data_IF_384876214497
#
_entry.id   IF_384876214497
#
_cell.length_a   1.000
_cell.length_b   1.000
_cell.length_c   1.000
_cell.angle_alpha   90.00
_cell.angle_beta   90.00
_cell.angle_gamma   90.00
#
_symmetry.space_group_name_H-M   'P 1'
#
loop_
_entity.id
_entity.type
_entity.pdbx_description
1 polymer ?
#
# COMPACT_ATOMS: atom_id res chain seq x y z
N UNK A 1 26.07 -24.70 -38.14
CA UNK A 1 25.93 -25.92 -37.87
C UNK A 1 26.86 -26.58 -36.98
N UNK A 2 26.21 -26.66 -35.84
CA UNK A 2 26.67 -27.38 -34.91
C UNK A 2 25.91 -27.82 -34.04
N UNK A 3 25.53 -29.40 -33.61
CA UNK A 3 24.99 -29.94 -33.23
C UNK A 3 24.99 -30.59 -31.60
N UNK A 4 24.04 -30.74 -30.83
CA UNK A 4 24.13 -30.67 -29.06
C UNK A 4 24.60 -32.03 -28.87
N UNK A 5 25.43 -32.20 -27.81
CA UNK A 5 25.12 -33.92 -27.05
C UNK A 5 24.61 -33.19 -25.74
N UNK A 6 23.73 -33.64 -24.66
CA UNK A 6 23.41 -33.57 -23.41
C UNK A 6 23.75 -34.31 -22.87
N UNK A 7 24.44 -34.80 -21.46
CA UNK A 7 24.34 -36.22 -20.59
C UNK A 7 24.26 -35.31 -19.01
N UNK A 8 23.30 -35.78 -18.78
CA UNK A 8 22.86 -36.09 -16.75
C UNK A 8 23.98 -36.85 -15.82
N UNK A 9 24.02 -36.17 -14.92
CA UNK A 9 24.43 -37.05 -13.83
C UNK A 9 24.01 -37.34 -12.94
N UNK A 10 23.39 -38.28 -12.80
CA UNK A 10 22.44 -39.12 -11.57
C UNK A 10 23.84 -40.06 -10.85
N UNK A 11 23.98 -39.97 -9.23
CA UNK A 11 25.12 -40.24 -8.34
C UNK A 11 23.57 -41.55 -7.34
N UNK A 12 23.04 -42.29 -7.09
CA UNK A 12 22.93 -42.76 -5.97
C UNK A 12 23.88 -43.24 -5.39
N UNK A 13 24.01 -43.76 -4.04
CA UNK A 13 24.63 -44.65 -3.42
C UNK A 13 24.86 -44.39 -2.19
N UNK A 14 23.89 -45.91 -1.13
CA UNK A 14 24.12 -46.44 0.18
C UNK A 14 25.71 -46.71 0.59
N UNK A 15 25.66 -46.53 2.12
CA UNK A 15 25.94 -47.42 2.84
C UNK A 15 25.71 -47.47 4.37
N UNK A 16 25.30 -48.49 4.49
CA UNK A 16 24.56 -49.29 6.09
C UNK A 16 26.09 -49.55 6.94
N UNK A 17 25.47 -50.10 7.87
CA UNK A 17 26.41 -50.29 9.34
C UNK A 17 26.57 -49.24 10.30
N UNK A 18 26.22 -49.56 12.06
CA UNK A 18 26.67 -51.19 12.59
C UNK A 18 25.14 -50.71 13.52
N UNK A 19 24.73 -51.93 13.95
CA UNK A 19 23.76 -52.38 15.18
C UNK A 19 24.80 -52.53 16.14
N UNK A 20 24.59 -51.96 17.81
CA UNK A 20 24.70 -53.17 18.72
C UNK A 20 23.47 -52.30 20.09
N UNK A 21 23.72 -54.54 20.01
CA UNK A 21 22.47 -54.64 21.06
C UNK A 21 23.29 -55.88 22.48
N UNK A 22 22.97 -54.96 23.55
CA UNK A 22 23.48 -56.42 24.28
C UNK A 22 22.36 -55.37 25.93
N UNK A 23 21.48 -55.36 26.07
CA UNK A 23 20.54 -56.28 27.23
C UNK A 23 21.26 -56.25 28.68
N UNK A 24 20.21 -56.08 29.44
CA UNK A 24 20.20 -56.26 30.66
C UNK A 24 18.59 -55.85 31.13
N UNK A 25 17.66 -56.53 32.12
CA UNK A 25 16.31 -56.71 32.69
C UNK A 25 16.22 -56.39 33.94
N UNK A 26 15.22 -55.37 34.61
CA UNK A 26 14.26 -55.47 35.37
C UNK A 26 13.71 -54.43 35.98
N UNK A 27 12.37 -54.24 35.32
CA UNK A 27 11.53 -54.47 36.23
C UNK A 27 10.24 -53.45 36.83
N UNK A 28 9.19 -53.19 36.62
CA UNK A 28 8.19 -52.60 36.97
C UNK A 28 7.15 -51.50 37.37
N UNK A 29 6.37 -51.42 37.22
CA UNK A 29 5.22 -50.29 37.76
C UNK A 29 4.66 -48.92 37.02
N UNK A 30 3.60 -49.03 36.45
CA UNK A 30 2.22 -48.61 36.20
C UNK A 30 2.60 -46.68 36.39
N UNK A 31 1.90 -46.18 36.06
CA UNK A 31 0.76 -44.89 36.08
C UNK A 31 0.50 -44.22 34.76
N UNK A 32 -0.43 -44.19 34.53
CA UNK A 32 -1.48 -43.51 33.38
C UNK A 32 -1.47 -41.59 34.04
N UNK A 33 -0.45 -41.32 33.19
CA UNK A 33 -0.47 -39.79 33.42
C UNK A 33 -1.07 -38.95 32.36
N UNK A 34 -2.42 -38.59 32.40
CA UNK A 34 -3.30 -37.82 32.10
C UNK A 34 -2.16 -36.37 32.03
N UNK A 35 -1.37 -36.03 30.27
CA UNK A 35 -1.03 -35.09 29.52
C UNK A 35 -2.23 -33.89 29.32
N UNK A 36 -2.32 -32.98 30.64
CA UNK A 36 -3.31 -31.80 30.53
C UNK A 36 -2.24 -31.12 29.69
N UNK A 37 -2.99 -30.89 28.35
CA UNK A 37 -3.07 -29.95 26.92
C UNK A 37 -2.97 -28.74 27.78
N UNK A 38 -1.20 -28.00 28.30
CA UNK A 38 -1.47 -26.41 28.44
C UNK A 38 -2.03 -25.64 27.35
N UNK A 39 -3.01 -25.02 27.40
CA UNK A 39 -3.43 -23.76 26.68
C UNK A 39 -2.65 -23.19 26.34
N UNK A 40 -1.53 -23.27 25.22
CA UNK A 40 -1.04 -22.14 24.74
C UNK A 40 -1.28 -20.87 25.07
N UNK A 41 -0.27 -20.17 25.43
CA UNK A 41 -1.16 -18.58 25.91
C UNK A 41 -0.75 -18.32 24.76
N UNK A 42 -1.76 -17.63 24.25
CA UNK A 42 -2.10 -16.76 23.09
C UNK A 42 -1.53 -15.49 23.50
N UNK A 43 -0.05 -15.54 22.73
CA UNK A 43 0.73 -14.63 22.69
C UNK A 43 -0.32 -13.64 22.75
N UNK A 44 0.36 -11.77 23.19
CA UNK A 44 -0.14 -10.74 22.65
C UNK A 44 -0.85 -10.44 21.83
N UNK A 45 -2.18 -10.65 21.66
CA UNK A 45 -2.46 -10.12 20.41
C UNK A 45 -1.70 -8.48 19.87
N UNK A 46 -0.94 -8.86 18.66
CA UNK A 46 -0.73 -7.61 18.47
C UNK A 46 -1.81 -6.46 17.97
N UNK A 47 -2.31 -5.46 19.16
CA UNK A 47 -2.96 -4.73 19.26
C UNK A 47 -2.58 -3.78 17.66
N UNK A 48 -3.02 -3.87 16.39
CA UNK A 48 -2.95 -3.45 15.11
C UNK A 48 -2.89 -1.91 15.31
N UNK A 49 -1.79 -1.06 14.95
CA UNK A 49 -1.98 0.46 15.10
C UNK A 49 -2.93 0.95 14.54
N UNK A 50 -3.44 2.03 15.16
CA UNK A 50 -4.34 3.06 14.41
C UNK A 50 -3.92 3.39 13.10
N UNK A 51 -5.02 3.22 12.17
CA UNK A 51 -4.58 3.62 10.84
C UNK A 51 -4.65 5.03 10.48
N UNK A 52 -3.80 5.69 9.26
CA UNK A 52 -3.28 6.85 9.06
C UNK A 52 -4.27 7.14 7.78
N UNK A 53 -4.80 8.37 7.46
CA UNK A 53 -5.04 8.76 6.30
C UNK A 53 -4.11 9.48 5.58
N UNK A 54 -4.09 9.69 4.53
CA UNK A 54 -3.25 10.65 3.29
C UNK A 54 -4.03 10.49 1.91
N UNK A 55 -3.77 11.73 1.88
CA UNK A 55 -4.64 12.29 0.42
C UNK A 55 -3.40 11.54 -0.35
N UNK A 56 -3.46 11.02 -1.95
CA UNK A 56 -3.46 10.65 -3.12
C UNK A 56 -3.78 11.03 -4.69
N UNK A 57 -3.12 12.00 -4.63
CA UNK A 57 -3.41 12.39 -6.62
C UNK A 57 -2.94 11.58 -7.70
N UNK A 58 -3.45 11.13 -8.44
CA UNK A 58 -3.12 10.90 -9.39
C UNK A 58 -3.14 12.09 -10.69
N UNK A 59 -2.07 12.24 -10.88
CA UNK A 59 -2.16 13.82 -11.71
C UNK A 59 -2.85 13.49 -13.21
N UNK A 60 -2.75 15.01 -14.00
CA UNK A 60 -3.53 14.82 -14.83
C UNK A 60 -2.46 13.85 -16.73
N UNK A 61 -1.30 14.15 -16.19
CA UNK A 61 -0.10 13.29 -17.23
C UNK A 61 -0.22 11.93 -17.08
N UNK A 62 -1.09 11.07 -15.65
CA UNK A 62 -1.33 9.94 -15.52
C UNK A 62 -2.53 9.41 -15.80
N UNK A 63 -3.95 10.50 -15.91
CA UNK A 63 -4.93 10.08 -16.07
C UNK A 63 -5.31 10.21 -17.25
N UNK A 64 -4.43 10.67 -18.17
CA UNK A 64 -4.45 10.83 -19.80
C UNK A 64 -4.09 9.52 -20.34
N UNK A 65 -3.63 8.83 -19.31
CA UNK A 65 -3.61 7.17 -19.91
C UNK A 65 -4.28 6.25 -18.94
N UNK A 66 -5.09 6.00 -19.30
CA UNK A 66 -5.77 4.77 -18.62
C UNK A 66 -5.06 3.35 -17.90
N UNK A 67 -4.04 3.24 -19.46
CA UNK A 67 -3.41 1.96 -18.54
C UNK A 67 -2.70 2.24 -17.43
N UNK A 68 -1.81 3.33 -17.38
CA UNK A 68 -1.07 3.83 -15.99
C UNK A 68 -2.20 4.07 -14.94
N UNK A 69 -3.34 4.52 -14.94
CA UNK A 69 -4.42 4.63 -13.68
C UNK A 69 -4.59 3.18 -13.90
N UNK A 70 -5.02 2.03 -14.28
CA UNK A 70 -5.21 0.78 -13.76
C UNK A 70 -4.28 0.19 -12.94
N UNK A 71 -2.87 0.63 -13.66
CA UNK A 71 -1.44 -0.38 -12.67
C UNK A 71 -1.53 1.06 -11.51
N UNK A 72 -1.62 1.72 -11.39
CA UNK A 72 -1.00 2.55 -10.00
C UNK A 72 -2.59 2.09 -9.26
N UNK A 73 -3.43 1.89 -9.99
CA UNK A 73 -4.63 1.63 -9.26
C UNK A 73 -4.72 -0.02 -8.30
N UNK A 74 -4.08 -0.65 -9.20
CA UNK A 74 -4.14 -2.18 -8.78
C UNK A 74 -2.49 -2.70 -8.09
N UNK A 75 -1.47 -1.30 -7.95
CA UNK A 75 -0.67 -0.89 -7.15
C UNK A 75 -0.42 -0.49 -5.84
N UNK A 76 -1.96 0.38 -5.60
CA UNK A 76 -2.51 1.08 -4.23
C UNK A 76 -2.96 0.14 -3.59
N UNK A 77 -3.82 -1.12 -4.29
CA UNK A 77 -4.40 -2.84 -3.79
C UNK A 77 -3.23 -3.64 -3.58
N UNK A 78 -2.51 -3.90 -3.75
CA UNK A 78 -0.95 -4.62 -4.20
C UNK A 78 -0.24 -4.46 -3.00
N UNK A 79 -0.35 -3.16 -2.52
CA UNK A 79 0.09 -2.24 -1.45
C UNK A 79 -0.07 -2.49 -0.13
N UNK A 80 -1.78 -3.37 0.11
CA UNK A 80 -2.58 -3.28 0.94
C UNK A 80 -2.76 -1.53 1.58
N UNK A 81 -3.17 -0.75 0.71
CA UNK A 81 -3.87 0.46 1.29
C UNK A 81 -5.32 0.07 1.09
N UNK A 82 -6.30 0.53 2.03
CA UNK A 82 -7.74 1.20 1.97
C UNK A 82 -8.30 1.84 1.25
N UNK A 83 -8.87 1.53 0.27
CA UNK A 83 -8.93 2.80 -0.20
C UNK A 83 -10.61 3.37 0.08
N UNK A 84 -10.47 4.74 0.75
CA UNK A 84 -11.83 5.25 1.43
C UNK A 84 -12.85 5.54 1.02
N UNK A 85 -12.54 6.45 -0.04
CA UNK A 85 -12.90 7.42 -0.74
C UNK A 85 -12.26 7.43 -2.43
N UNK A 86 -12.52 7.66 -3.70
CA UNK A 86 -12.07 8.07 -5.17
C UNK A 86 -13.23 9.43 -5.23
N UNK A 87 -12.09 9.84 -6.20
CA UNK A 87 -13.31 11.34 -7.21
C UNK A 87 -11.85 11.57 -8.62
N UNK A 88 -12.76 11.69 -9.57
CA UNK A 88 -12.41 12.07 -10.48
C UNK A 88 -13.15 13.72 -10.42
N UNK A 89 -12.12 14.62 -10.88
CA UNK A 89 -12.14 15.79 -11.05
C UNK A 89 -11.71 16.37 -12.02
N UNK A 90 -12.06 17.84 -12.60
CA UNK A 90 -11.30 19.01 -13.37
C UNK A 90 -10.91 19.89 -12.61
N UNK A 91 -9.91 20.26 -12.79
CA UNK A 91 -9.86 21.96 -11.69
C UNK A 91 -9.51 22.98 -12.53
N UNK A 92 -10.24 23.94 -12.71
CA UNK A 92 -10.44 25.07 -12.36
C UNK A 92 -8.34 25.71 -12.27
N UNK A 93 -8.11 26.48 -13.01
CA UNK A 93 -6.69 26.93 -12.65
C UNK A 93 -6.79 27.89 -11.34
N UNK A 94 -8.21 28.71 -11.02
CA UNK A 94 -8.77 29.37 -9.14
C UNK A 94 -8.39 28.25 -8.41
N UNK A 95 -8.50 27.13 -8.48
CA UNK A 95 -8.67 25.81 -7.52
C UNK A 95 -7.31 25.21 -7.39
N UNK A 96 -6.34 25.60 -8.71
CA UNK A 96 -4.87 24.96 -8.92
C UNK A 96 -4.50 26.12 -7.52
N UNK A 97 -4.80 27.51 -7.65
CA UNK A 97 -3.97 28.67 -7.18
C UNK A 97 -4.39 28.80 -5.98
N UNK A 98 -5.54 28.09 -5.61
CA UNK A 98 -5.68 28.33 -3.86
C UNK A 98 -5.45 26.58 -3.44
N UNK A 99 -4.77 25.99 -4.48
CA UNK A 99 -4.45 24.51 -3.76
C UNK A 99 -2.45 24.81 -3.53
N UNK A 100 -2.39 25.22 -4.25
CA UNK A 100 -0.95 25.56 -4.18
C UNK A 100 -0.29 27.15 -3.34
N UNK A 101 -0.99 27.73 -2.65
CA UNK A 101 -0.98 29.29 -2.70
C UNK A 101 0.39 28.88 -1.62
N UNK A 102 0.56 28.19 -1.11
CA UNK A 102 1.84 27.85 -0.45
C UNK A 102 3.53 28.21 -1.24
N UNK A 103 3.09 27.78 -2.50
CA UNK A 103 4.12 28.15 -3.66
C UNK A 103 3.84 29.60 -4.25
N UNK A 104 3.33 29.70 -3.93
CA UNK A 104 2.65 31.50 -4.89
C UNK A 104 4.72 31.67 -4.70
N UNK A 105 4.87 32.75 -5.58
CA UNK A 105 6.01 33.14 -5.98
C UNK A 105 7.02 32.45 -6.04
N UNK A 106 7.45 31.57 -5.95
CA UNK A 106 8.24 29.71 -6.98
C UNK A 106 8.33 29.63 -8.34
N UNK A 107 9.86 29.73 -8.87
CA UNK A 107 9.99 29.62 -10.06
C UNK A 107 8.89 28.75 -11.22
N UNK A 108 8.55 27.76 -10.16
CA UNK A 108 7.82 26.54 -10.82
C UNK A 108 6.17 26.91 -10.18
N UNK A 109 5.63 27.97 -10.10
CA UNK A 109 4.19 27.91 -9.53
C UNK A 109 3.26 27.76 -10.80
N UNK A 110 3.18 28.70 -11.27
CA UNK A 110 2.40 29.13 -12.63
C UNK A 110 2.64 27.64 -13.24
N UNK A 111 3.99 27.08 -13.61
CA UNK A 111 3.61 25.69 -14.51
C UNK A 111 3.14 24.84 -13.76
N UNK A 112 3.03 24.49 -12.77
CA UNK A 112 2.57 23.95 -11.88
C UNK A 112 0.94 23.95 -11.90
N UNK A 113 0.75 25.26 -11.40
CA UNK A 113 -1.20 25.85 -11.62
C UNK A 113 -1.25 25.13 -13.25
N UNK A 114 -0.70 26.25 -13.90
CA UNK A 114 -1.16 25.38 -15.36
C UNK A 114 -1.32 23.83 -15.53
N UNK A 115 -0.18 23.10 -15.33
CA UNK A 115 -0.37 21.84 -15.63
C UNK A 115 -1.62 21.18 -14.67
N UNK A 116 -1.78 21.40 -13.23
CA UNK A 116 -2.85 20.66 -12.50
C UNK A 116 -4.10 21.34 -13.29
N UNK A 117 -4.05 22.90 -13.78
CA UNK A 117 -5.46 22.88 -14.14
C UNK A 117 -5.78 22.28 -16.14
N UNK A 118 -4.99 21.61 -16.34
CA UNK A 118 -4.79 20.99 -17.73
C UNK A 118 -5.76 20.16 -18.29
N UNK A 119 -6.31 19.04 -17.33
CA UNK A 119 -6.94 17.85 -17.62
C UNK A 119 -7.54 17.48 -16.48
N UNK A 120 -8.17 16.19 -16.70
CA UNK A 120 -8.64 15.88 -15.35
C UNK A 120 -7.44 14.67 -14.46
N UNK A 121 -7.58 14.95 -13.41
CA UNK A 121 -6.79 13.60 -12.18
C UNK A 121 -7.95 12.88 -11.32
N UNK A 122 -7.20 11.57 -10.41
CA UNK A 122 -8.13 11.23 -9.47
C UNK A 122 -7.47 11.60 -8.42
N UNK A 123 -8.34 11.65 -7.02
CA UNK A 123 -7.91 11.85 -5.93
C UNK A 123 -8.68 10.44 -5.18
N UNK A 124 -7.65 10.25 -4.45
CA UNK A 124 -8.07 8.87 -3.61
C UNK A 124 -8.02 9.46 -1.57
N UNK A 125 -8.32 9.50 -0.68
CA UNK A 125 -8.16 9.39 0.26
C UNK A 125 -8.17 7.53 0.79
N UNK A 126 -6.63 7.55 1.11
CA UNK A 126 -6.15 6.16 1.19
C UNK A 126 -6.02 6.01 3.12
N UNK A 127 -6.22 4.79 3.30
CA UNK A 127 -5.59 4.50 5.30
C UNK A 127 -4.95 3.20 5.16
N UNK A 128 -4.21 3.16 5.80
CA UNK A 128 -2.95 1.93 6.37
C UNK A 128 -2.97 2.60 7.17
N UNK A 129 -1.79 1.66 8.57
CA UNK A 129 -0.80 1.96 9.31
C UNK A 129 0.17 2.58 8.50
N UNK A 130 0.46 3.92 8.85
CA UNK A 130 1.60 4.87 8.21
C UNK A 130 1.59 5.12 7.18
N UNK A 131 -0.09 5.27 6.82
CA UNK A 131 -0.14 5.81 5.38
C UNK A 131 0.47 6.70 4.43
N UNK A 132 1.18 7.59 5.35
CA UNK A 132 1.48 8.81 4.48
C UNK A 132 3.01 8.55 4.30
N UNK A 133 3.52 7.96 5.42
CA UNK A 133 5.32 7.45 5.54
C UNK A 133 5.47 6.51 4.13
N UNK A 134 4.55 5.47 3.92
CA UNK A 134 4.31 4.12 2.80
C UNK A 134 4.00 4.57 1.73
N UNK A 135 2.66 5.83 1.28
CA UNK A 135 2.78 6.27 -0.27
C UNK A 135 3.77 7.38 -0.36
N UNK A 136 4.48 8.25 0.41
CA UNK A 136 5.67 8.12 0.02
C UNK A 136 6.70 7.68 -0.48
N UNK A 137 6.90 6.92 0.14
CA UNK A 137 7.91 5.93 0.01
C UNK A 137 7.66 5.01 -1.51
N UNK A 138 6.60 4.57 -2.07
CA UNK A 138 5.56 4.04 -3.49
C UNK A 138 6.12 5.05 -4.19
N UNK A 139 5.61 6.96 -4.04
CA UNK A 139 5.57 7.40 -4.97
C UNK A 139 7.48 7.36 -5.39
N UNK A 140 7.74 7.70 -4.31
CA UNK A 140 9.54 8.07 -4.60
C UNK A 140 10.17 9.49 -4.30
N UNK A 141 11.02 9.42 -5.20
CA UNK A 141 11.63 10.76 -4.70
C UNK A 141 11.11 11.53 -6.00
N UNK A 142 10.84 13.01 -5.51
CA UNK A 142 9.79 14.42 -6.20
C UNK A 142 10.84 14.38 -7.86
N UNK A 143 12.14 14.46 -7.69
CA UNK A 143 12.92 14.44 -9.52
C UNK A 143 13.10 13.13 -10.13
N UNK A 144 12.61 12.79 -10.96
CA UNK A 144 12.00 11.98 -11.57
C UNK A 144 13.25 11.08 -12.32
N UNK A 145 14.60 11.76 -12.26
CA UNK A 145 15.70 11.02 -12.33
C UNK A 145 16.33 10.88 -11.31
N UNK A 146 15.98 11.12 -9.86
CA UNK A 146 16.26 10.50 -9.03
C UNK A 146 15.97 9.29 -8.26
N UNK A 147 14.43 9.18 -8.80
CA UNK A 147 13.86 8.47 -8.50
C UNK A 147 14.19 6.98 -9.38
N UNK A 148 14.27 7.42 -10.61
CA UNK A 148 14.88 6.20 -11.85
C UNK A 148 16.20 5.80 -11.11
N UNK A 149 16.69 6.54 -10.66
CA UNK A 149 18.32 6.31 -10.16
C UNK A 149 18.64 5.47 -8.79
N UNK A 150 17.63 6.14 -7.89
CA UNK A 150 17.73 5.44 -6.88
C UNK A 150 16.56 4.66 -6.33
N UNK A 151 15.76 4.32 -6.66
CA UNK A 151 14.37 3.70 -6.73
C UNK A 151 13.69 3.64 -8.07
N UNK A 152 14.15 2.53 -8.49
CA UNK A 152 13.20 2.52 -9.72
C UNK A 152 12.16 1.60 -9.87
N UNK A 153 11.96 0.66 -9.27
CA UNK A 153 10.41 0.23 -8.62
C UNK A 153 9.11 1.27 -7.88
N UNK A 154 9.41 2.53 -8.05
CA UNK A 154 8.73 3.40 -7.42
C UNK A 154 7.91 4.15 -8.68
N UNK A 155 6.48 4.89 -8.30
CA UNK A 155 5.74 5.18 -9.39
C UNK A 155 6.03 6.72 -10.22
N UNK A 156 6.78 7.31 -9.24
CA UNK A 156 7.46 8.34 -10.01
C UNK A 156 8.57 8.16 -11.16
N UNK A 157 9.30 7.14 -10.65
CA UNK A 157 10.90 6.32 -11.53
C UNK A 157 9.72 5.79 -13.21
N UNK A 158 8.60 4.97 -12.50
CA UNK A 158 8.06 4.44 -13.34
C UNK A 158 7.43 5.06 -14.83
N UNK A 159 6.78 5.99 -13.75
CA UNK A 159 5.80 6.69 -15.10
C UNK A 159 5.75 8.17 -15.31
N UNK A 160 6.78 8.98 -13.97
CA UNK A 160 6.97 9.93 -14.23
C UNK A 160 7.74 10.75 -15.43
N UNK A 161 7.35 11.83 -15.94
CA UNK A 161 8.13 12.44 -17.09
C UNK A 161 8.86 13.78 -16.59
N UNK A 162 8.73 14.08 -16.15
CA UNK A 162 9.75 15.66 -15.44
C UNK A 162 9.29 15.82 -13.86
N UNK A 163 9.82 16.73 -13.54
CA UNK A 163 9.19 17.38 -11.70
C UNK A 163 8.31 17.48 -12.08
N UNK A 164 7.86 18.12 -12.42
CA UNK A 164 6.41 19.22 -12.45
C UNK A 164 5.49 18.14 -12.87
N UNK A 165 5.64 17.01 -14.09
CA UNK A 165 4.97 15.78 -14.43
C UNK A 165 5.42 14.68 -14.22
N UNK A 166 5.06 14.38 -12.73
CA UNK A 166 5.65 13.38 -11.94
C UNK A 166 4.73 12.29 -11.52
N UNK A 167 3.34 11.93 -12.11
CA UNK A 167 2.24 11.46 -11.66
C UNK A 167 1.64 11.82 -10.96
N UNK A 168 2.17 11.51 -9.85
CA UNK A 168 1.36 11.65 -8.17
C UNK A 168 1.83 12.64 -7.18
N UNK A 169 0.90 12.95 -6.69
CA UNK A 169 1.04 14.08 -5.29
C UNK A 169 0.17 13.24 -3.84
N UNK A 170 0.93 13.30 -2.72
CA UNK A 170 0.41 13.00 -1.51
C UNK A 170 0.91 13.49 -0.40
N UNK A 171 0.00 13.61 0.68
CA UNK A 171 0.56 14.62 1.52
C UNK A 171 1.72 14.13 2.37
N UNK A 172 2.29 15.29 3.44
CA UNK A 172 3.56 15.24 3.69
C UNK A 172 3.68 15.33 5.56
N UNK A 173 2.82 15.18 5.96
CA UNK A 173 2.18 15.16 7.00
C UNK A 173 0.63 14.95 7.89
N UNK A 174 0.84 14.87 9.04
CA UNK A 174 -1.17 14.59 9.23
C UNK A 174 -2.07 15.62 9.24
N UNK A 175 -1.19 17.04 9.80
CA UNK A 175 -1.92 18.25 9.20
C UNK A 175 -2.10 18.29 7.62
N UNK A 176 -0.79 18.27 7.09
CA UNK A 176 -1.14 18.65 5.47
C UNK A 176 -2.25 17.31 4.88
N UNK A 177 -2.14 16.06 5.70
CA UNK A 177 -3.30 15.21 4.80
C UNK A 177 -5.00 15.66 4.97
N UNK A 178 -5.20 16.49 6.65
CA UNK A 178 -6.14 16.96 6.57
C UNK A 178 -6.64 17.96 6.26
N UNK A 179 -5.90 19.10 6.08
CA UNK A 179 -5.69 20.21 5.48
C UNK A 179 -6.32 20.04 3.25
N UNK A 180 -5.49 19.41 2.93
CA UNK A 180 -5.64 18.43 1.80
C UNK A 180 -6.43 17.75 1.15
N UNK A 181 -7.20 16.68 2.18
CA UNK A 181 -8.35 15.99 2.22
C UNK A 181 -9.73 16.73 2.16
N UNK A 182 -9.67 17.66 3.23
CA UNK A 182 -10.90 18.41 2.98
C UNK A 182 -11.03 19.28 2.36
N UNK A 183 -10.03 19.94 1.33
CA UNK A 183 -9.38 20.70 -0.09
C UNK A 183 -10.42 19.77 -1.15
N UNK A 184 -10.37 18.24 -1.09
CA UNK A 184 -10.38 17.76 -2.54
C UNK A 184 -12.05 17.11 -1.87
N UNK A 185 -12.29 16.79 -0.47
CA UNK A 185 -13.13 15.89 -0.31
C UNK A 185 -13.84 16.84 0.69
N UNK A 186 -14.49 18.01 0.83
CA UNK A 186 -15.04 19.05 1.27
C UNK A 186 -16.53 18.18 2.63
N UNK A 187 -17.29 16.76 1.91
CA UNK A 187 -18.17 16.03 2.28
C UNK A 187 -17.35 14.97 3.56
N UNK A 188 -16.24 14.95 3.33
CA UNK A 188 -15.23 13.75 4.46
C UNK A 188 -14.95 14.69 5.25
N UNK A 189 -15.63 14.24 6.93
CA UNK A 189 -14.56 14.64 7.78
C UNK A 189 -14.32 13.72 8.28
N UNK A 190 -12.56 14.04 8.88
CA UNK A 190 -11.55 12.87 9.25
C UNK A 190 -11.97 12.25 10.34
N UNK A 191 -12.28 13.64 11.09
CA UNK A 191 -12.38 13.18 12.83
C UNK A 191 -13.41 12.05 12.88
N UNK A 192 -14.55 12.35 12.22
CA UNK A 192 -15.57 11.58 12.56
C UNK A 192 -15.05 9.91 11.85
N UNK A 193 -14.38 10.10 10.66
CA UNK A 193 -14.06 8.77 10.34
C UNK A 193 -13.34 8.15 10.90
N UNK A 194 -12.20 8.23 11.77
CA UNK A 194 -11.57 8.32 12.85
C UNK A 194 -11.70 7.90 14.07
N UNK A 195 -13.19 8.30 14.20
CA UNK A 195 -13.55 7.61 15.64
C UNK A 195 -14.69 6.91 15.06
N UNK A 196 -15.60 6.80 14.53
CA UNK A 196 -16.62 5.95 13.99
C UNK A 196 -16.45 4.62 13.17
N UNK A 197 -15.74 4.56 12.22
CA UNK A 197 -15.41 3.60 11.13
C UNK A 197 -14.12 3.07 11.33
N UNK A 198 -12.62 3.82 11.53
CA UNK A 198 -11.76 3.34 11.26
C UNK A 198 -11.78 2.31 12.47
N UNK A 199 -12.09 1.61 13.74
CA UNK A 199 -11.67 0.83 14.02
C UNK A 199 -12.36 -0.32 13.78
N UNK A 200 -12.98 -0.62 12.86
CA UNK A 200 -14.08 -1.64 11.69
C UNK A 200 -13.31 -1.85 10.61
N UNK A 201 -12.35 -0.51 10.23
CA UNK A 201 -11.38 -0.60 8.85
C UNK A 201 -10.21 -1.42 9.40
N UNK A 202 -9.52 -0.99 10.57
CA UNK A 202 -8.29 -1.46 11.27
C UNK A 202 -8.63 -3.09 11.49
N UNK A 203 -9.71 -3.55 11.68
CA UNK A 203 -10.18 -5.15 12.25
C UNK A 203 -10.75 -6.12 10.63
N UNK A 204 -10.44 -5.13 9.79
CA UNK A 204 -10.35 -5.73 8.46
C UNK A 204 -11.68 -6.27 8.33
N UNK A 205 -12.77 -5.88 9.00
CA UNK A 205 -14.30 -5.88 8.50
C UNK A 205 -14.74 -5.25 7.37
N UNK A 206 -14.04 -5.06 6.19
CA UNK A 206 -14.05 -4.10 4.76
C UNK A 206 -14.25 -5.26 3.82
N UNK A 207 -14.90 -4.93 2.89
CA UNK A 207 -14.62 -5.56 0.92
C UNK A 207 -14.42 -4.23 0.44
N UNK A 208 -13.99 -4.71 -0.19
CA UNK A 208 -13.32 -4.22 -1.85
C UNK A 208 -14.87 -4.12 -3.07
N UNK A 209 -15.64 -2.70 -3.22
CA UNK A 209 -16.29 -2.92 -3.67
C UNK A 209 -16.10 -2.17 -5.45
N UNK A 210 -16.13 -3.55 -6.44
CA UNK A 210 -14.83 -3.41 -7.29
C UNK A 210 -15.90 -2.07 -8.30
N UNK A 211 -17.42 -2.01 -8.23
CA UNK A 211 -18.34 -0.48 -8.90
C UNK A 211 -17.83 0.36 -8.47
N UNK A 212 -17.63 0.84 -6.84
CA UNK A 212 -17.16 1.72 -6.69
C UNK A 212 -15.88 2.40 -6.38
N UNK A 213 -14.68 1.38 -6.80
CA UNK A 213 -13.27 0.95 -6.44
C UNK A 213 -12.73 2.04 -5.28
N UNK A 214 -13.65 1.20 -4.08
CA UNK A 214 -13.32 1.62 -2.57
C UNK A 214 -13.70 0.73 -1.76
N UNK A 215 -13.01 0.93 -0.38
CA UNK A 215 -13.56 -0.44 0.72
C UNK A 215 -14.28 0.26 1.33
N UNK A 216 -15.37 -0.89 1.40
CA UNK A 216 -16.28 -0.39 2.25
C UNK A 216 -16.71 -1.35 3.44
N UNK A 217 -17.31 -1.04 4.99
CA UNK A 217 -17.97 -2.08 5.84
C UNK A 217 -18.44 -3.57 5.07
N UNK A 218 -18.12 -4.70 5.45
CA UNK A 218 -19.16 -5.58 5.04
C UNK A 218 -20.06 -5.34 5.71
N UNK A 219 -21.51 -6.09 5.02
CA UNK A 219 -23.12 -6.13 5.51
C UNK A 219 -22.80 -7.07 6.06
N UNK A 220 -22.95 -7.29 7.24
CA UNK A 220 -23.51 -8.28 8.13
C UNK A 220 -25.01 -9.06 7.69
N UNK A 221 -24.78 -9.92 7.03
CA UNK A 221 -26.27 -10.51 6.63
C UNK A 221 -26.47 -10.74 7.53
N UNK A 222 -28.01 -10.30 7.81
CA UNK A 222 -29.35 -10.52 8.65
C UNK A 222 -29.61 -11.82 8.50
#
# INVERSE_FOLDING_TARGET
MFWISFRHCYWSDFRVYSVYLLRNRSQFYTRQGIQRRSMGSLGPLRCAKALQLTLAVIKPDAVAHPLIVEALHQKILAHKFIIVKSKDLVWRKQDSEKFYAEHEGRFFYQRLVEFMSSGPMRAYILAREDAIGYWRELMGPTKVYRARYSSPNTIRAQYGLTDTRNTTHGSDSVESAQREIAFFFPEFHVQEWMERLEPSFRAGQVEYDQKRQIHTLQQLQS
#
